data_IF_666413888736
#
_entry.id   IF_666413888736
#
_cell.length_a   1.000
_cell.length_b   1.000
_cell.length_c   1.000
_cell.angle_alpha   90.00
_cell.angle_beta   90.00
_cell.angle_gamma   90.00
#
_symmetry.space_group_name_H-M   'P 1'
#
loop_
_entity.id
_entity.type
_entity.pdbx_description
1 polymer ?
#
# COMPACT_ATOMS: atom_id res chain seq x y z
N UNK A 1 33.65 3.16 -2.66
CA UNK A 1 33.31 2.07 -2.48
C UNK A 1 32.03 1.95 -1.36
N UNK A 2 31.05 1.09 -1.63
CA UNK A 2 29.57 0.68 -1.34
C UNK A 2 28.57 0.70 -1.59
N UNK A 3 27.96 -0.22 -2.49
CA UNK A 3 26.77 -0.11 -2.80
C UNK A 3 26.14 -1.68 -3.33
N UNK A 4 26.06 -2.07 -2.12
CA UNK A 4 25.76 -3.28 -2.27
C UNK A 4 24.07 -3.11 -2.27
N UNK A 5 23.21 -3.38 -3.09
CA UNK A 5 21.36 -3.12 -3.22
C UNK A 5 21.31 -4.32 -2.42
N UNK A 6 20.68 -4.51 -0.69
CA UNK A 6 20.30 -6.20 -0.59
C UNK A 6 19.17 -6.58 -1.24
N UNK A 7 19.88 -7.22 -1.71
CA UNK A 7 19.37 -8.06 -3.08
C UNK A 7 18.28 -9.12 -1.98
N UNK A 8 16.81 -9.35 -2.92
CA UNK A 8 16.09 -9.64 -1.96
C UNK A 8 16.12 -11.46 -2.26
N UNK A 9 16.42 -12.37 -1.45
CA UNK A 9 16.85 -13.73 -1.49
C UNK A 9 15.51 -14.43 -1.96
N UNK A 10 15.83 -15.70 -2.18
CA UNK A 10 14.79 -16.71 -2.86
C UNK A 10 13.58 -16.98 -1.72
N UNK A 11 14.38 -17.13 -0.60
CA UNK A 11 13.25 -16.70 0.38
C UNK A 11 12.08 -15.94 0.91
N UNK A 12 12.91 -15.10 0.84
CA UNK A 12 12.62 -13.23 1.15
C UNK A 12 11.03 -13.52 -0.25
N UNK A 13 11.41 -13.76 -1.53
CA UNK A 13 10.00 -14.00 -2.12
C UNK A 13 8.95 -15.12 -2.05
N UNK A 14 9.45 -16.23 -1.57
CA UNK A 14 9.02 -17.08 -1.57
C UNK A 14 7.85 -16.50 -0.47
N UNK A 15 8.36 -15.95 0.37
CA UNK A 15 7.46 -15.68 1.90
C UNK A 15 6.47 -14.51 1.31
N UNK A 16 6.64 -13.63 0.73
CA UNK A 16 6.06 -12.64 -0.16
C UNK A 16 4.92 -13.12 -0.90
N UNK A 17 5.48 -14.22 -1.65
CA UNK A 17 4.49 -14.61 -2.58
C UNK A 17 3.57 -15.38 -1.75
N UNK A 18 3.84 -16.21 -0.91
CA UNK A 18 2.47 -16.90 0.53
C UNK A 18 2.14 -15.91 0.72
N UNK A 19 2.44 -14.69 1.34
CA UNK A 19 1.52 -13.54 2.88
C UNK A 19 0.63 -13.24 1.17
N UNK A 20 0.61 -12.86 -0.20
CA UNK A 20 0.07 -12.42 -1.04
C UNK A 20 -0.86 -13.11 -1.64
N UNK A 21 -0.93 -14.60 -1.25
CA UNK A 21 -1.76 -15.38 -2.47
C UNK A 21 -1.27 -15.80 -3.75
N UNK A 22 0.23 -15.73 -3.68
CA UNK A 22 0.14 -16.01 -5.51
C UNK A 22 0.04 -15.06 -6.37
N UNK A 23 -0.69 -13.75 -6.02
CA UNK A 23 -1.30 -13.09 -6.60
C UNK A 23 -0.48 -12.13 -7.59
N UNK A 24 1.11 -12.63 -6.90
CA UNK A 24 2.61 -11.64 -8.18
C UNK A 24 3.62 -13.15 -8.19
N UNK A 25 3.76 -13.21 -9.65
CA UNK A 25 5.14 -14.00 -9.30
C UNK A 25 6.36 -13.83 -9.33
N UNK A 26 7.45 -14.21 -9.34
CA UNK A 26 8.43 -13.78 -8.41
C UNK A 26 9.09 -12.09 -9.49
N UNK A 27 8.77 -12.75 -10.94
CA UNK A 27 9.43 -11.35 -11.94
C UNK A 27 8.60 -9.96 -11.16
N UNK A 28 7.47 -10.50 -11.06
CA UNK A 28 6.50 -8.55 -10.15
C UNK A 28 7.04 -8.60 -9.33
N UNK A 29 6.85 -9.69 -8.05
CA UNK A 29 7.93 -9.06 -6.77
C UNK A 29 9.03 -8.48 -6.67
N UNK A 30 10.45 -8.80 -7.61
CA UNK A 30 11.37 -8.24 -7.91
C UNK A 30 11.22 -6.75 -8.30
N UNK A 31 10.41 -6.66 -9.00
CA UNK A 31 9.96 -5.14 -10.05
C UNK A 31 9.40 -4.56 -9.04
N UNK A 32 8.14 -4.89 -7.77
CA UNK A 32 7.76 -4.19 -7.06
C UNK A 32 9.54 -3.54 -6.01
N UNK A 33 9.87 -4.67 -5.38
CA UNK A 33 11.00 -4.18 -4.50
C UNK A 33 11.92 -3.00 -5.00
N UNK A 34 12.03 -3.41 -6.88
CA UNK A 34 13.32 -2.01 -7.41
C UNK A 34 12.38 -0.79 -6.96
N UNK A 35 10.96 -0.81 -6.97
CA UNK A 35 9.81 0.40 -6.99
C UNK A 35 9.98 1.71 -5.91
N UNK A 36 10.01 -0.25 -4.60
CA UNK A 36 10.19 0.04 -3.55
C UNK A 36 10.93 1.00 -2.88
N UNK A 37 12.65 0.49 -3.34
CA UNK A 37 14.08 1.11 -3.62
C UNK A 37 13.91 2.60 -3.55
N UNK A 38 13.22 2.43 -5.12
CA UNK A 38 13.06 4.09 -5.65
C UNK A 38 12.22 4.81 -4.93
N UNK A 39 11.01 4.61 -4.28
CA UNK A 39 10.33 5.43 -3.23
C UNK A 39 10.87 5.71 -2.02
N UNK A 40 11.62 4.82 -1.90
CA UNK A 40 12.69 4.71 0.10
C UNK A 40 13.60 5.78 -0.05
N UNK A 41 13.78 6.90 -0.52
CA UNK A 41 14.80 7.73 -0.89
C UNK A 41 15.73 7.75 0.52
N UNK A 42 15.68 7.62 1.27
CA UNK A 42 16.38 7.67 2.85
C UNK A 42 16.45 6.31 2.99
N UNK A 43 16.69 5.34 2.14
CA UNK A 43 16.59 3.73 2.01
C UNK A 43 17.15 3.60 3.80
N UNK A 44 15.69 3.40 4.48
CA UNK A 44 15.33 3.09 6.13
C UNK A 44 14.73 1.48 5.93
N UNK A 45 14.37 1.41 4.98
CA UNK A 45 13.26 -0.20 4.73
C UNK A 45 11.86 -0.11 5.52
N UNK A 46 11.39 1.33 5.01
CA UNK A 46 10.03 1.43 5.10
C UNK A 46 9.52 2.50 3.98
N UNK A 47 8.26 2.85 3.60
CA UNK A 47 8.08 4.19 2.89
C UNK A 47 7.22 5.09 3.80
N UNK A 48 7.93 6.39 4.12
CA UNK A 48 7.09 7.75 4.44
C UNK A 48 5.96 8.29 4.03
N UNK A 49 5.51 8.80 4.91
CA UNK A 49 3.96 9.17 4.00
C UNK A 49 4.15 10.44 3.15
N UNK A 50 5.69 11.12 3.23
CA UNK A 50 5.94 11.90 2.12
C UNK A 50 6.57 11.15 0.95
N UNK A 51 7.00 10.21 1.40
CA UNK A 51 7.60 9.32 0.14
C UNK A 51 6.17 9.06 -0.73
N UNK A 52 5.46 7.94 -0.56
CA UNK A 52 4.08 7.61 -0.50
C UNK A 52 3.28 9.38 -1.49
N UNK A 53 3.23 10.12 -0.95
CA UNK A 53 2.51 11.45 -1.85
C UNK A 53 3.41 12.06 -2.46
N UNK A 54 4.50 11.28 -2.68
CA UNK A 54 5.43 11.50 -4.01
C UNK A 54 4.99 11.32 -5.38
N UNK A 55 4.55 10.13 -5.63
CA UNK A 55 3.79 9.21 -6.31
C UNK A 55 2.60 10.59 -7.10
N UNK A 56 2.40 10.58 -8.01
CA UNK A 56 1.09 11.78 -8.43
C UNK A 56 -0.31 11.13 -8.31
N UNK A 57 0.07 10.03 -8.73
CA UNK A 57 -1.28 9.39 -8.79
C UNK A 57 -2.14 8.70 -7.56
N UNK A 58 -1.17 8.94 -6.43
CA UNK A 58 -1.34 8.89 -5.16
C UNK A 58 -1.60 10.46 -4.53
N UNK A 59 -0.83 10.77 -4.73
CA UNK A 59 -1.20 12.77 -4.47
C UNK A 59 -2.58 13.31 -4.78
N UNK A 60 -3.34 12.53 -6.28
CA UNK A 60 -4.14 13.16 -6.58
C UNK A 60 -5.67 12.73 -6.13
N UNK A 61 -4.93 11.20 -5.66
CA UNK A 61 -6.55 10.86 -5.05
C UNK A 61 -6.92 11.17 -3.71
N UNK A 62 -8.02 11.56 -3.71
CA UNK A 62 -8.94 11.97 -2.71
C UNK A 62 -8.76 11.14 -1.19
N UNK A 63 -8.76 9.73 -1.48
CA UNK A 63 -8.11 8.84 -0.51
C UNK A 63 -7.10 8.90 0.35
N UNK A 64 -5.88 9.77 -0.29
CA UNK A 64 -4.45 9.12 -0.20
C UNK A 64 -4.29 9.64 1.13
N UNK A 65 -4.74 10.69 2.16
CA UNK A 65 -4.66 11.03 3.41
C UNK A 65 -5.05 9.80 4.35
N UNK A 66 -6.22 8.88 3.48
CA UNK A 66 -6.89 7.82 4.33
C UNK A 66 -5.56 6.82 4.40
N UNK A 67 -5.21 6.66 2.79
CA UNK A 67 -4.65 5.44 2.30
C UNK A 67 -3.12 5.62 3.74
N UNK A 68 -2.93 6.90 3.52
CA UNK A 68 -1.60 7.09 4.52
C UNK A 68 -1.49 6.60 5.70
N UNK A 69 -2.36 6.50 6.36
CA UNK A 69 -3.13 6.19 7.86
C UNK A 69 -2.96 4.62 8.26
N UNK A 70 -2.98 4.06 6.55
CA UNK A 70 -2.79 2.76 6.69
C UNK A 70 -1.66 2.06 6.31
N UNK A 71 -0.65 3.10 5.73
CA UNK A 71 0.50 2.90 5.53
C UNK A 71 1.48 3.84 6.51
N UNK A 72 1.45 4.24 7.37
CA UNK A 72 2.65 4.95 8.15
C UNK A 72 3.68 3.74 8.49
N UNK A 73 5.29 3.85 7.83
CA UNK A 73 5.85 2.62 7.95
C UNK A 73 5.65 1.59 7.08
N UNK A 74 5.21 0.89 6.07
CA UNK A 74 4.96 0.37 5.54
C UNK A 74 6.49 -0.26 4.83
N UNK A 75 6.85 -1.24 5.64
CA UNK A 75 7.67 -2.35 5.24
C UNK A 75 7.71 -2.45 3.44
N UNK A 76 8.71 -3.38 3.31
CA UNK A 76 8.26 -4.14 1.90
C UNK A 76 6.77 -5.34 1.84
N UNK A 77 7.05 -5.64 2.73
CA UNK A 77 5.96 -6.43 2.74
C UNK A 77 4.60 -6.01 2.58
N UNK A 78 4.70 -5.33 3.60
CA UNK A 78 3.11 -4.48 3.87
C UNK A 78 2.71 -3.75 2.65
N UNK A 79 3.93 -3.46 1.57
CA UNK A 79 3.87 -2.56 0.37
C UNK A 79 3.15 -3.33 -0.75
N UNK A 80 3.73 -5.02 -0.83
CA UNK A 80 3.07 -5.43 -1.93
C UNK A 80 1.73 -6.01 -1.14
N UNK A 81 1.61 -6.34 -0.41
CA UNK A 81 -0.06 -6.57 0.19
C UNK A 81 -0.63 -5.85 0.10
N UNK A 82 -0.44 -4.28 0.09
CA UNK A 82 -1.42 -3.23 -0.04
C UNK A 82 -1.51 -3.02 -1.03
N UNK A 83 -0.31 -3.18 -2.50
CA UNK A 83 -0.37 -3.46 -3.57
C UNK A 83 -1.33 -4.44 -4.80
N UNK A 84 -1.37 -5.41 -3.52
CA UNK A 84 -2.29 -6.51 -4.19
C UNK A 84 -4.03 -6.65 -4.18
N UNK A 85 -4.56 -5.56 -3.51
CA UNK A 85 -5.60 -5.26 -3.33
C UNK A 85 -5.98 -4.63 -4.58
N UNK A 86 -5.04 -3.70 -5.25
CA UNK A 86 -5.17 -3.28 -6.14
C UNK A 86 -4.92 -4.21 -7.87
N UNK A 87 -4.48 -5.41 -7.63
CA UNK A 87 -4.52 -6.29 -8.64
C UNK A 87 -5.59 -6.91 -9.13
N UNK A 88 -5.30 -6.83 -10.62
CA UNK A 88 -6.67 -6.57 -11.61
C UNK A 88 -7.12 -8.60 -11.17
N UNK A 89 -5.72 -9.50 -10.57
CA UNK A 89 -5.86 -11.14 -10.12
C UNK A 89 -7.17 -11.21 -8.74
N UNK A 90 -6.97 -10.31 -7.89
CA UNK A 90 -7.31 -9.79 -6.69
C UNK A 90 -8.80 -10.49 -6.68
N UNK A 91 -9.39 -11.05 -5.55
CA UNK A 91 -10.90 -11.39 -5.57
C UNK A 91 -11.48 -10.40 -4.98
N UNK A 92 -13.12 -10.19 -4.91
CA UNK A 92 -13.63 -9.67 -4.39
C UNK A 92 -13.37 -9.32 -3.39
N UNK A 93 -13.39 -10.30 -2.16
CA UNK A 93 -13.10 -10.22 -1.07
C UNK A 93 -11.74 -9.57 -0.48
N UNK A 94 -10.60 -9.83 -1.53
CA UNK A 94 -9.39 -9.50 -0.80
C UNK A 94 -9.61 -7.93 -1.42
N UNK A 95 -10.13 -7.26 -2.45
CA UNK A 95 -10.70 -5.94 -2.71
C UNK A 95 -11.75 -4.96 -1.61
N UNK A 96 -12.69 -6.48 -1.24
CA UNK A 96 -13.91 -5.53 0.00
C UNK A 96 -12.35 -4.99 1.05
N UNK A 97 -12.09 -6.16 1.76
CA UNK A 97 -11.34 -6.30 2.79
C UNK A 97 -10.39 -4.41 2.70
N UNK A 98 -9.66 -4.61 1.79
CA UNK A 98 -9.19 -3.23 1.71
C UNK A 98 -9.83 -2.25 1.77
N UNK A 99 -10.96 -2.13 0.73
CA UNK A 99 -11.95 -0.70 1.02
C UNK A 99 -12.51 -0.65 2.38
N UNK A 100 -12.57 -1.80 2.55
CA UNK A 100 -13.55 -1.76 4.07
C UNK A 100 -12.77 -1.07 5.22
N UNK A 101 -11.01 -1.36 4.93
CA UNK A 101 -10.36 -0.57 5.99
C UNK A 101 -9.71 0.90 5.67
N UNK A 102 -9.92 1.10 4.27
CA UNK A 102 -10.06 2.51 4.30
C UNK A 102 -10.97 3.41 4.56
N UNK A 103 -12.37 2.67 4.82
CA UNK A 103 -13.65 3.19 5.07
C UNK A 103 -13.49 3.17 7.03
N UNK A 104 -12.47 2.32 7.71
CA UNK A 104 -13.26 1.81 8.94
C UNK A 104 -12.12 2.98 9.83
N UNK A 105 -12.18 4.07 10.24
CA UNK A 105 -11.47 5.71 10.46
C UNK A 105 -10.62 5.59 11.69
N UNK A 106 -11.38 4.57 12.49
CA UNK A 106 -11.20 4.59 13.58
C UNK A 106 -10.53 2.62 13.62
N UNK A 107 -10.36 1.58 12.85
CA UNK A 107 -9.90 0.77 12.82
C UNK A 107 -10.53 -0.37 13.93
N UNK A 108 -11.91 -0.06 14.31
CA UNK A 108 -12.74 -0.79 15.36
C UNK A 108 -12.88 -2.10 14.40
N UNK A 109 -12.90 -1.93 12.86
CA UNK A 109 -13.56 -3.26 12.52
C UNK A 109 -14.69 -3.05 11.89
N UNK A 110 -15.29 -1.86 12.22
CA UNK A 110 -16.66 -1.60 11.46
C UNK A 110 -16.61 -0.41 10.84
N UNK A 111 -17.51 -0.11 9.84
CA UNK A 111 -17.89 1.00 9.32
C UNK A 111 -19.37 1.06 9.77
N UNK A 112 -19.37 2.17 10.21
CA UNK A 112 -20.61 3.33 10.85
C UNK A 112 -20.83 4.15 10.00
N UNK A 113 -22.32 4.75 10.15
CA UNK A 113 -22.46 5.86 9.27
C UNK A 113 -21.76 7.08 9.70
N UNK A 114 -21.20 7.31 10.61
CA UNK A 114 -20.24 8.29 10.46
C UNK A 114 -19.17 8.11 9.84
N UNK A 115 -18.09 7.25 9.91
CA UNK A 115 -17.22 6.59 8.85
C UNK A 115 -17.68 7.33 7.34
N UNK A 116 -18.97 6.86 7.37
CA UNK A 116 -18.82 6.97 5.50
C UNK A 116 -19.34 8.78 5.37
N UNK A 117 -19.87 8.96 6.27
CA UNK A 117 -20.04 10.17 6.05
C UNK A 117 -18.58 11.00 6.26
N UNK A 118 -17.88 11.07 6.94
CA UNK A 118 -16.31 11.45 6.98
C UNK A 118 -15.72 11.07 5.81
N UNK A 119 -15.73 9.87 4.87
CA UNK A 119 -14.98 9.68 3.82
C UNK A 119 -15.67 10.46 2.84
N UNK A 120 -16.78 10.78 2.68
CA UNK A 120 -17.59 11.41 1.32
C UNK A 120 -16.98 12.39 2.05
N UNK A 121 -17.09 13.01 2.92
CA UNK A 121 -16.47 14.83 2.94
C UNK A 121 -15.47 15.11 2.80
N UNK A 122 -14.56 14.21 2.71
CA UNK A 122 -12.90 13.85 1.66
C UNK A 122 -13.11 14.01 1.14
N UNK A 123 -13.93 13.14 0.51
CA UNK A 123 -14.46 13.32 -1.20
C UNK A 123 -14.63 14.53 -1.62
N UNK A 124 -15.11 15.73 -1.40
CA UNK A 124 -16.05 16.14 -1.63
C UNK A 124 -15.11 17.55 -1.42
N UNK A 125 -14.78 17.24 -0.56
CA UNK A 125 -13.80 18.57 -0.26
C UNK A 125 -12.51 19.07 -1.07
N UNK A 126 -12.27 17.66 -1.70
CA UNK A 126 -11.17 18.25 -3.05
C UNK A 126 -11.60 18.63 -4.28
N UNK A 127 -12.47 19.07 -4.46
CA UNK A 127 -13.20 19.86 -5.72
C UNK A 127 -13.17 21.18 -5.91
N UNK A 128 -12.41 21.78 -5.06
CA UNK A 128 -12.10 23.59 -4.95
C UNK A 128 -10.82 23.73 -5.33
#
# INVERSE_FOLDING_TARGET
>A
MGNAPSTLTQYDIEEVQEHCNKLFNQQEIVSLYQRFCQLDRTAKGFISSDEFMSVPEFAMNPLAQRLLKMVDGLNFKDFVVFLSAFSAKASIEQKAALIFKVYDSDGNGKVTFNDIIEVLSDMAEQRE
#
